data_IF_789932240682
#
_entry.id   IF_789932240682
#
_cell.length_a   1.000
_cell.length_b   1.000
_cell.length_c   1.000
_cell.angle_alpha   90.00
_cell.angle_beta   90.00
_cell.angle_gamma   90.00
#
_symmetry.space_group_name_H-M   'P 1'
#
loop_
_entity.id
_entity.type
_entity.pdbx_description
1 polymer ?
#
# COMPACT_ATOMS: atom_id res chain seq x y z
N UNK A 1 3.59 -2.60 22.84
CA UNK A 1 4.54 -1.54 21.99
C UNK A 1 4.00 -1.19 20.58
N UNK A 2 4.23 -0.02 20.59
CA UNK A 2 3.26 0.22 19.27
C UNK A 2 4.10 1.78 18.82
N UNK A 3 4.10 1.84 17.30
CA UNK A 3 4.54 3.24 16.59
C UNK A 3 3.76 4.35 16.89
N UNK A 4 4.56 5.46 16.78
CA UNK A 4 4.47 6.96 17.06
C UNK A 4 4.21 7.28 16.12
N UNK A 5 3.64 8.64 15.73
CA UNK A 5 3.97 9.76 14.26
C UNK A 5 4.42 9.10 13.19
N UNK A 6 3.52 8.30 13.15
CA UNK A 6 4.22 7.65 11.62
C UNK A 6 3.68 8.27 10.43
N UNK A 7 4.56 8.49 8.96
CA UNK A 7 3.95 9.11 7.92
C UNK A 7 4.55 8.19 6.76
N UNK A 8 3.71 7.69 5.75
CA UNK A 8 3.82 7.25 4.79
C UNK A 8 3.41 7.37 3.35
N UNK A 9 4.45 7.33 2.64
CA UNK A 9 4.21 7.51 0.90
C UNK A 9 3.74 5.85 0.06
N UNK A 10 2.75 6.01 -0.13
CA UNK A 10 2.32 4.55 -0.74
C UNK A 10 2.37 4.63 -2.19
N UNK A 11 3.15 3.91 -2.80
CA UNK A 11 3.07 3.66 -4.33
C UNK A 11 2.41 2.14 -4.62
N UNK A 12 1.46 2.58 -5.48
CA UNK A 12 0.79 1.17 -6.09
C UNK A 12 0.34 1.74 -7.09
N UNK A 13 -0.24 0.49 -7.58
CA UNK A 13 -1.10 -0.01 -8.79
C UNK A 13 -1.71 -0.97 -9.09
N UNK A 14 -3.03 -0.81 -9.97
CA UNK A 14 -4.16 -2.31 -9.84
C UNK A 14 -4.17 -3.11 -11.02
N UNK A 15 -4.27 -3.90 -11.01
CA UNK A 15 -4.60 -5.02 -12.47
C UNK A 15 -6.20 -5.39 -12.46
N UNK A 16 -6.82 -5.44 -13.22
CA UNK A 16 -7.89 -6.13 -13.48
C UNK A 16 -7.83 -7.80 -13.14
N UNK A 17 -8.62 -7.92 -12.34
CA UNK A 17 -8.85 -9.86 -11.86
C UNK A 17 -9.91 -10.76 -13.72
N UNK A 18 -10.12 -11.64 -13.31
CA UNK A 18 -10.80 -12.76 -14.39
C UNK A 18 -12.72 -11.83 -13.65
N UNK A 19 -12.70 -11.85 -12.22
CA UNK A 19 -14.08 -11.02 -12.09
C UNK A 19 -14.22 -9.98 -12.46
N UNK A 20 -13.70 -9.10 -13.42
CA UNK A 20 -13.76 -7.79 -14.14
C UNK A 20 -15.34 -8.04 -14.62
N UNK A 21 -16.47 -7.21 -14.72
CA UNK A 21 -17.11 -7.18 -15.52
C UNK A 21 -17.33 -6.55 -16.79
N UNK A 22 -18.86 -6.58 -17.74
CA UNK A 22 -18.28 -6.03 -19.03
C UNK A 22 -18.14 -4.70 -19.02
N UNK A 23 -18.71 -4.16 -17.87
CA UNK A 23 -19.18 -2.26 -17.20
C UNK A 23 -17.34 -2.13 -16.65
N UNK A 24 -16.32 -2.99 -16.28
CA UNK A 24 -15.57 -2.71 -15.78
C UNK A 24 -14.22 -2.63 -16.59
N UNK A 25 -13.68 -1.14 -16.48
CA UNK A 25 -12.13 -0.64 -16.89
C UNK A 25 -11.02 -0.09 -16.12
N UNK A 26 -10.11 -0.01 -16.62
CA UNK A 26 -9.17 0.50 -15.46
C UNK A 26 -9.03 1.55 -15.41
N UNK A 27 -9.44 2.43 -17.12
CA UNK A 27 -9.14 3.78 -16.57
C UNK A 27 -10.93 4.42 -15.97
N UNK A 28 -11.75 3.38 -15.97
CA UNK A 28 -13.31 4.02 -14.72
C UNK A 28 -12.42 3.83 -13.33
N UNK A 29 -12.53 2.31 -13.00
CA UNK A 29 -11.66 2.08 -11.23
C UNK A 29 -10.62 3.34 -11.23
N UNK A 30 -9.64 4.04 -11.98
CA UNK A 30 -8.60 4.44 -11.51
C UNK A 30 -9.50 5.95 -11.38
N UNK A 31 -9.96 6.36 -12.19
CA UNK A 31 -10.44 8.03 -12.12
C UNK A 31 -11.28 7.21 -10.91
N UNK A 32 -12.45 6.61 -10.90
CA UNK A 32 -13.15 6.90 -9.55
C UNK A 32 -12.29 6.60 -8.03
N UNK A 33 -10.94 6.05 -7.61
CA UNK A 33 -9.90 5.94 -6.92
C UNK A 33 -9.25 7.58 -6.55
N UNK A 34 -9.07 8.23 -8.11
CA UNK A 34 -8.65 10.04 -7.65
C UNK A 34 -9.36 10.76 -7.51
N UNK A 35 -10.93 10.72 -7.78
CA UNK A 35 -11.45 11.17 -6.95
C UNK A 35 -12.08 10.55 -5.86
N UNK A 36 -12.13 10.23 -5.37
CA UNK A 36 -12.32 9.69 -3.72
C UNK A 36 -11.33 10.50 -2.88
N UNK A 37 -9.86 9.85 -3.15
CA UNK A 37 -8.56 10.05 -3.21
C UNK A 37 -8.41 11.58 -2.34
N UNK A 38 -8.54 12.19 -3.78
CA UNK A 38 -8.71 13.99 -3.52
C UNK A 38 -9.64 14.42 -2.82
N UNK A 39 -10.52 13.91 -2.33
CA UNK A 39 -11.70 14.30 -1.78
C UNK A 39 -11.38 14.00 0.09
N UNK A 40 -10.77 12.93 0.11
CA UNK A 40 -10.88 12.26 1.14
C UNK A 40 -12.24 11.47 1.68
N UNK A 41 -12.52 10.96 0.40
CA UNK A 41 -13.61 10.07 0.54
C UNK A 41 -13.17 8.33 0.68
N UNK A 42 -13.76 7.92 1.38
CA UNK A 42 -13.51 6.63 1.46
C UNK A 42 -15.12 5.60 2.34
N UNK A 43 -15.12 4.44 1.73
CA UNK A 43 -16.29 3.09 2.08
C UNK A 43 -15.98 2.54 3.22
N UNK A 44 -14.66 2.39 3.80
CA UNK A 44 -14.42 2.48 5.32
C UNK A 44 -13.37 3.19 5.49
N UNK A 45 -13.31 3.77 7.00
CA UNK A 45 -12.36 4.73 7.42
C UNK A 45 -10.84 3.65 7.26
N UNK A 46 -9.90 3.88 6.58
CA UNK A 46 -8.88 3.31 6.42
C UNK A 46 -8.28 3.62 8.38
N UNK A 47 -7.24 2.44 8.35
CA UNK A 47 -6.26 2.74 9.92
C UNK A 47 -5.14 2.08 9.62
N UNK A 48 -3.78 2.38 10.82
CA UNK A 48 -2.99 1.54 10.52
C UNK A 48 -2.72 0.27 11.86
N UNK A 49 -2.61 -0.80 10.63
CA UNK A 49 -2.71 -1.94 11.60
C UNK A 49 -3.99 -2.69 12.42
N UNK A 50 -4.53 -1.70 13.09
CA UNK A 50 -5.78 -1.54 13.98
C UNK A 50 -6.95 -0.71 14.03
N UNK A 51 -8.00 -1.00 14.29
CA UNK A 51 -8.80 -0.28 14.31
C UNK A 51 -9.22 1.16 15.35
N UNK A 52 -8.72 1.08 16.07
CA UNK A 52 -8.03 1.50 17.57
C UNK A 52 -7.40 3.20 17.05
N UNK A 53 -6.54 2.75 15.70
CA UNK A 53 -5.68 3.81 14.81
C UNK A 53 -5.68 4.27 13.44
N UNK A 54 -7.09 5.29 13.40
CA UNK A 54 -7.69 5.58 11.87
C UNK A 54 -6.61 6.22 10.94
N UNK A 55 -6.62 6.31 10.10
CA UNK A 55 -5.33 6.42 9.14
C UNK A 55 -6.23 8.07 8.62
N UNK A 56 -5.65 8.66 8.24
CA UNK A 56 -5.63 10.14 7.91
C UNK A 56 -4.34 10.08 6.41
N UNK A 57 -5.42 10.30 5.32
CA UNK A 57 -4.63 10.63 3.97
C UNK A 57 -5.46 11.19 2.99
N UNK A 58 -4.04 11.59 1.68
CA UNK A 58 -4.48 12.45 0.71
C UNK A 58 -3.67 12.19 -0.59
N UNK A 59 -4.04 12.88 -1.30
CA UNK A 59 -3.60 11.69 -2.76
C UNK A 59 -2.57 12.60 -3.09
N UNK A 60 -1.16 12.11 -3.28
CA UNK A 60 0.04 12.89 -3.30
C UNK A 60 -0.16 13.20 -5.07
N UNK A 61 -0.36 14.81 -5.48
CA UNK A 61 -0.25 14.87 -6.51
C UNK A 61 1.32 15.73 -7.24
N UNK A 62 2.25 14.91 -8.04
CA UNK A 62 3.35 15.19 -8.73
C UNK A 62 5.08 14.56 -8.20
N UNK A 63 5.58 15.20 -7.50
CA UNK A 63 7.02 14.99 -7.15
C UNK A 63 7.01 14.00 -5.76
N UNK A 64 7.54 13.15 -5.72
CA UNK A 64 7.69 13.08 -4.09
C UNK A 64 9.03 13.54 -3.55
N UNK A 65 9.14 14.28 -2.48
CA UNK A 65 10.29 14.40 -1.71
C UNK A 65 11.16 13.59 -1.61
N UNK A 66 12.73 13.36 -1.63
CA UNK A 66 13.38 12.61 -0.96
C UNK A 66 12.92 12.28 0.75
N UNK A 67 12.95 11.56 1.24
CA UNK A 67 12.83 10.77 2.64
C UNK A 67 13.74 11.68 3.33
N UNK A 68 13.92 11.97 4.73
CA UNK A 68 15.17 12.17 5.49
C UNK A 68 15.53 11.00 5.87
N UNK A 69 15.34 9.93 6.04
CA UNK A 69 15.96 8.50 6.15
C UNK A 69 17.12 8.26 5.10
N UNK A 70 18.22 8.12 5.83
CA UNK A 70 19.09 8.00 4.89
C UNK A 70 19.80 6.29 5.44
N UNK A 71 20.74 5.87 4.01
CA UNK A 71 21.47 4.64 4.21
C UNK A 71 20.56 3.57 4.25
N UNK A 72 21.46 2.15 4.49
CA UNK A 72 20.70 1.30 4.22
C UNK A 72 20.23 0.23 5.35
N UNK A 73 19.41 -0.13 5.79
CA UNK A 73 18.75 -0.84 6.85
C UNK A 73 17.75 -2.23 6.79
N UNK A 74 18.53 -3.23 6.97
CA UNK A 74 17.69 -4.39 7.17
C UNK A 74 16.75 -4.68 8.25
N UNK A 75 15.17 -4.66 8.09
CA UNK A 75 14.28 -4.27 8.70
C UNK A 75 13.90 -6.02 9.40
N UNK A 76 14.74 -6.99 8.72
CA UNK A 76 14.08 -8.17 8.99
C UNK A 76 13.33 -9.25 8.53
N UNK A 77 12.74 -10.17 8.95
CA UNK A 77 11.80 -10.89 8.25
C UNK A 77 10.28 -10.33 8.58
N UNK A 78 9.56 -9.31 7.71
CA UNK A 78 8.65 -8.69 8.07
C UNK A 78 7.20 -9.62 7.50
N UNK A 79 5.63 -9.71 7.47
CA UNK A 79 4.93 -9.97 7.09
C UNK A 79 5.10 -9.46 5.59
N UNK A 80 4.51 -9.90 4.28
CA UNK A 80 4.17 -9.37 3.14
C UNK A 80 3.23 -9.51 2.93
N UNK A 81 2.21 -10.70 2.80
CA UNK A 81 0.90 -10.73 2.39
C UNK A 81 -0.01 -11.80 3.25
N UNK A 82 -1.11 -12.09 2.86
CA UNK A 82 -1.76 -13.23 3.13
C UNK A 82 -2.01 -13.75 2.09
N UNK A 83 -2.02 -15.29 1.86
CA UNK A 83 -2.75 -15.68 0.83
C UNK A 83 -4.16 -16.38 1.76
N UNK A 84 -5.04 -15.34 1.06
CA UNK A 84 -6.27 -15.74 1.34
C UNK A 84 -6.74 -16.80 0.35
N UNK A 85 -6.39 -17.55 -0.85
CA UNK A 85 -6.51 -18.01 -1.39
C UNK A 85 -6.58 -19.65 -0.94
N UNK A 86 -5.09 -19.59 -0.40
CA UNK A 86 -4.67 -21.14 0.25
C UNK A 86 -4.71 -21.00 1.59
N UNK A 87 -5.32 -20.68 2.12
CA UNK A 87 -5.88 -21.33 3.80
C UNK A 87 -5.54 -20.20 4.69
N UNK A 88 -5.42 -18.64 4.55
CA UNK A 88 -4.76 -17.41 4.80
C UNK A 88 -3.76 -17.63 5.43
N UNK A 89 -2.38 -18.28 4.43
CA UNK A 89 -0.76 -18.37 4.84
C UNK A 89 -0.64 -17.42 4.91
N UNK A 90 0.07 -16.47 5.64
CA UNK A 90 1.11 -15.55 5.95
C UNK A 90 2.25 -16.21 4.79
N UNK A 91 2.63 -14.73 3.99
CA UNK A 91 4.11 -14.77 3.12
C UNK A 91 4.47 -13.45 4.13
N UNK A 92 6.06 -14.32 4.06
CA UNK A 92 6.99 -13.27 4.65
C UNK A 92 7.95 -12.98 3.81
N UNK A 93 8.67 -11.78 3.74
CA UNK A 93 9.82 -11.54 3.14
C UNK A 93 10.64 -10.52 4.14
N UNK A 94 12.03 -10.29 3.62
CA UNK A 94 12.67 -9.77 4.34
C UNK A 94 13.21 -8.28 3.44
N UNK A 95 12.67 -6.97 3.79
CA UNK A 95 12.92 -5.57 2.96
C UNK A 95 14.11 -5.44 3.45
N UNK A 96 14.90 -4.58 2.54
CA UNK A 96 15.49 -3.20 3.33
C UNK A 96 15.07 -2.05 2.91
N UNK A 97 15.45 -1.28 3.62
CA UNK A 97 14.72 0.06 3.28
C UNK A 97 16.28 1.14 3.09
N UNK A 98 16.24 1.12 2.06
CA UNK A 98 17.29 2.55 1.22
C UNK A 98 16.62 3.58 0.71
N UNK A 99 17.58 4.47 1.85
CA UNK A 99 17.10 5.97 1.66
C UNK A 99 15.96 6.36 1.59
N UNK A 100 15.35 5.86 2.70
CA UNK A 100 13.85 5.42 3.38
C UNK A 100 12.92 4.86 2.47
N UNK A 101 13.22 4.01 1.38
CA UNK A 101 12.35 3.48 0.47
C UNK A 101 12.72 2.12 0.54
N UNK A 102 10.94 1.83 0.53
CA UNK A 102 10.59 -0.05 0.80
C UNK A 102 10.61 -0.49 -0.28
N UNK A 103 11.29 -1.35 -1.17
CA UNK A 103 10.45 -2.02 -2.34
C UNK A 103 9.83 -3.27 -1.89
N UNK A 104 8.59 -3.47 -2.02
CA UNK A 104 7.69 -4.09 -1.56
C UNK A 104 7.66 -5.11 -2.93
N UNK A 105 7.63 -4.98 -4.37
CA UNK A 105 7.54 -5.59 -5.19
C UNK A 105 8.04 -6.81 -5.23
N UNK A 106 7.56 -8.02 -5.44
CA UNK A 106 8.08 -9.07 -5.06
C UNK A 106 8.16 -9.50 -6.87
N UNK A 107 9.61 -9.94 -7.66
CA UNK A 107 9.59 -10.82 -8.67
C UNK A 107 8.59 -11.47 -8.66
N UNK A 108 7.46 -11.72 -8.62
CA UNK A 108 6.31 -12.73 -9.09
C UNK A 108 5.66 -12.63 -10.13
N UNK A 109 6.57 -14.00 -10.99
CA UNK A 109 5.56 -14.11 -12.15
C UNK A 109 3.98 -14.08 -11.56
N UNK A 110 3.51 -13.50 -12.62
CA UNK A 110 1.42 -13.97 -12.46
C UNK A 110 0.99 -15.15 -13.29
#
# INVERSE_FOLDING_TARGET
MLLKNVEYIIEAHFEMTEEAGDEDSEEKHYNIFLRRARKGQCHMRPYLGCREFPAYFELVEGEIEKSCLDGEVDLGWMLWDIDFKNGMRSIFFRPKMINGIIDTRRDVEF
#
